data_IF_656051429189
#
_entry.id   IF_656051429189
#
_cell.length_a   1.000
_cell.length_b   1.000
_cell.length_c   1.000
_cell.angle_alpha   90.00
_cell.angle_beta   90.00
_cell.angle_gamma   90.00
#
_symmetry.space_group_name_H-M   'P 1'
#
loop_
_entity.id
_entity.type
_entity.pdbx_description
1 polymer ?
#
# COMPACT_ATOMS: atom_id res chain seq x y z
N UNK A 1 12.59 -7.05 -5.36
CA UNK A 1 11.32 -6.61 -5.53
C UNK A 1 9.99 -7.55 -5.20
N UNK A 2 8.96 -7.02 -4.58
CA UNK A 2 7.60 -7.85 -4.44
C UNK A 2 7.50 -8.14 -5.97
N UNK A 3 7.18 -8.79 -6.05
CA UNK A 3 6.90 -9.77 -7.72
C UNK A 3 5.41 -8.90 -8.04
N UNK A 4 5.26 -7.95 -8.87
CA UNK A 4 4.00 -7.95 -9.67
C UNK A 4 3.03 -8.56 -9.50
N UNK A 5 1.86 -8.86 -9.17
CA UNK A 5 0.51 -9.69 -9.21
C UNK A 5 -0.33 -8.71 -10.33
N UNK A 6 -1.00 -9.50 -10.69
CA UNK A 6 -2.31 -8.44 -11.83
C UNK A 6 -3.56 -8.76 -11.33
N UNK A 7 -2.94 -8.63 -9.77
CA UNK A 7 -4.23 -8.01 -8.86
C UNK A 7 -4.77 -9.18 -7.54
N UNK A 8 -4.93 -8.43 -6.50
CA UNK A 8 -5.19 -9.51 -5.40
C UNK A 8 -6.77 -10.17 -5.70
N UNK A 9 -6.61 -11.29 -5.92
CA UNK A 9 -7.22 -12.20 -6.28
C UNK A 9 -8.16 -12.59 -5.05
N UNK A 10 -7.75 -12.82 -3.96
CA UNK A 10 -8.37 -13.51 -2.80
C UNK A 10 -9.53 -12.24 -1.82
N UNK A 11 -9.94 -11.45 -2.79
CA UNK A 11 -10.57 -10.33 -2.35
C UNK A 11 -11.75 -10.66 -2.17
N UNK A 12 -12.50 -10.22 -1.32
CA UNK A 12 -14.32 -10.96 -1.24
C UNK A 12 -14.87 -9.23 -0.90
N UNK A 13 -16.13 -9.38 -1.38
CA UNK A 13 -17.16 -7.73 -0.44
C UNK A 13 -16.77 -7.77 0.56
N UNK A 14 -16.49 -8.40 2.03
CA UNK A 14 -16.20 -8.44 3.19
C UNK A 14 -15.13 -7.05 3.74
N UNK A 15 -14.10 -7.30 2.57
CA UNK A 15 -12.71 -6.46 2.89
C UNK A 15 -12.98 -5.26 2.53
N UNK A 16 -13.12 -4.35 3.49
CA UNK A 16 -13.91 -2.37 2.90
C UNK A 16 -12.92 -1.84 3.70
N UNK A 17 -12.11 -2.37 4.58
CA UNK A 17 -11.37 -1.39 5.39
C UNK A 17 -10.11 -1.47 5.79
N UNK A 18 -9.45 -0.64 5.13
CA UNK A 18 -7.85 -1.09 5.73
C UNK A 18 -7.20 -0.86 7.18
N UNK A 19 -7.99 -0.03 7.93
CA UNK A 19 -7.78 0.17 9.18
C UNK A 19 -7.69 -0.96 10.02
N UNK A 20 -8.35 -2.16 9.27
CA UNK A 20 -8.06 -3.78 9.93
C UNK A 20 -6.75 -4.18 9.74
N UNK A 21 -6.07 -3.92 8.33
CA UNK A 21 -4.73 -4.27 8.57
C UNK A 21 -3.75 -3.67 9.52
N UNK A 22 -4.32 -2.56 9.93
CA UNK A 22 -3.17 -1.46 10.76
C UNK A 22 -3.75 -2.44 12.41
N UNK A 23 -4.74 -2.55 13.22
CA UNK A 23 -5.09 -3.21 13.59
C UNK A 23 -4.44 -4.83 13.78
N UNK A 24 -4.27 -5.72 12.97
CA UNK A 24 -3.69 -6.34 12.76
C UNK A 24 -2.12 -6.70 12.62
N UNK A 25 -1.58 -5.46 12.32
CA UNK A 25 -0.40 -5.41 12.81
C UNK A 25 -0.02 -5.07 13.96
N UNK A 26 -0.85 -4.18 14.83
CA UNK A 26 -0.62 -3.73 16.05
C UNK A 26 -0.99 -5.39 17.33
N UNK A 27 -2.03 -6.21 16.40
CA UNK A 27 -1.66 -7.29 17.33
C UNK A 27 -1.11 -8.53 16.97
N UNK A 28 0.13 -8.24 15.65
CA UNK A 28 1.36 -8.86 15.66
C UNK A 28 2.12 -8.42 16.33
N UNK A 29 2.61 -7.08 16.83
CA UNK A 29 3.78 -6.55 16.84
C UNK A 29 4.83 -6.90 17.72
N UNK A 30 4.79 -7.74 18.20
CA UNK A 30 5.83 -8.15 19.27
C UNK A 30 5.96 -9.88 19.35
N UNK A 31 4.48 -10.35 18.48
CA UNK A 31 4.36 -11.70 18.62
C UNK A 31 3.77 -12.40 17.40
N UNK A 32 3.97 -13.83 17.44
CA UNK A 32 3.67 -14.46 16.28
C UNK A 32 1.87 -15.08 16.85
N UNK A 33 1.11 -15.04 16.41
CA UNK A 33 0.09 -15.58 17.00
C UNK A 33 -1.03 -17.20 15.81
N UNK A 34 -1.22 -17.61 16.01
CA UNK A 34 -1.63 -18.66 15.52
C UNK A 34 -3.11 -18.17 14.75
N UNK A 35 -3.78 -18.53 13.55
CA UNK A 35 -4.44 -18.09 13.20
C UNK A 35 -5.70 -17.72 13.57
N UNK A 36 -6.16 -18.97 14.34
CA UNK A 36 -7.60 -18.80 15.11
C UNK A 36 -7.38 -18.17 16.68
N UNK A 37 -6.07 -17.53 16.73
CA UNK A 37 -5.96 -16.70 18.02
C UNK A 37 -5.78 -15.25 17.18
N UNK A 38 -5.65 -15.27 16.27
CA UNK A 38 -5.56 -14.07 15.38
C UNK A 38 -7.16 -13.50 14.94
N UNK A 39 -8.25 -14.36 14.44
CA UNK A 39 -8.95 -14.10 14.31
C UNK A 39 -9.82 -13.50 15.19
N UNK A 40 -9.53 -14.51 16.17
CA UNK A 40 -10.38 -13.96 17.35
C UNK A 40 -10.36 -12.59 18.29
N UNK A 41 -9.03 -12.24 18.34
CA UNK A 41 -8.66 -11.09 19.00
C UNK A 41 -8.75 -10.17 17.95
N UNK A 42 -9.20 -9.84 16.37
CA UNK A 42 -9.46 -8.87 15.70
C UNK A 42 -11.05 -8.66 15.80
N UNK A 43 -11.66 -10.12 15.58
CA UNK A 43 -13.61 -9.80 16.37
C UNK A 43 -13.84 -9.24 17.34
N UNK A 44 -12.83 -9.57 18.36
CA UNK A 44 -12.76 -8.83 19.67
C UNK A 44 -12.70 -7.27 19.63
N UNK A 45 -11.55 -6.89 18.76
CA UNK A 45 -11.33 -5.43 18.68
C UNK A 45 -12.40 -5.23 17.39
N UNK A 46 -12.82 -5.47 16.28
CA UNK A 46 -13.92 -4.95 16.16
C UNK A 46 -14.79 -4.73 16.91
N UNK A 47 -15.31 -5.45 17.71
CA UNK A 47 -16.50 -5.20 18.42
C UNK A 47 -16.34 -3.77 19.37
N UNK A 48 -15.07 -3.76 20.26
CA UNK A 48 -14.56 -2.90 20.71
C UNK A 48 -15.14 -1.33 19.82
N UNK A 49 -14.48 -1.18 18.35
CA UNK A 49 -14.76 -0.36 18.09
C UNK A 49 -15.82 -0.20 17.20
N UNK A 50 -16.76 -0.80 17.35
CA UNK A 50 -17.75 -0.83 16.40
C UNK A 50 -18.80 0.84 16.72
N UNK A 51 -18.89 1.22 17.85
CA UNK A 51 -18.92 2.68 17.48
C UNK A 51 -18.50 3.70 16.52
N UNK A 52 -16.97 3.87 16.63
CA UNK A 52 -16.47 4.25 15.89
C UNK A 52 -16.26 4.28 14.29
N UNK A 53 -16.40 2.92 13.78
CA UNK A 53 -16.67 2.14 12.61
C UNK A 53 -18.09 3.37 12.49
N UNK A 54 -19.03 3.34 13.16
CA UNK A 54 -20.50 3.88 13.21
C UNK A 54 -20.69 5.40 12.93
N UNK A 55 -19.50 5.85 13.19
CA UNK A 55 -19.45 7.53 13.51
C UNK A 55 -18.38 7.65 11.98
N UNK A 56 -17.78 6.75 11.79
CA UNK A 56 -17.12 6.95 10.28
C UNK A 56 -18.33 7.17 9.18
N UNK A 57 -16.90 7.48 7.89
CA UNK A 57 -17.85 8.45 6.97
C UNK A 57 -18.49 6.85 5.86
N UNK A 58 -18.36 5.79 5.81
CA UNK A 58 -18.62 4.74 5.73
C UNK A 58 -18.68 3.33 6.62
N UNK A 59 -20.16 2.86 6.95
CA UNK A 59 -20.08 1.96 8.26
C UNK A 59 -20.21 0.57 7.57
N UNK A 60 -19.52 0.18 6.51
CA UNK A 60 -19.69 -1.20 5.97
C UNK A 60 -18.05 -1.29 6.16
N UNK A 61 -17.96 -2.88 5.83
CA UNK A 61 -16.92 -3.70 6.33
C UNK A 61 -16.57 -4.17 7.59
N UNK A 62 -17.93 -3.81 8.53
CA UNK A 62 -17.95 -4.38 9.80
C UNK A 62 -17.10 -5.65 10.16
N UNK A 63 -16.45 -6.25 10.99
CA UNK A 63 -15.99 -7.47 11.03
C UNK A 63 -17.17 -8.01 12.29
N UNK A 64 -18.40 -8.82 11.96
CA UNK A 64 -19.37 -9.24 12.96
C UNK A 64 -18.59 -10.97 13.53
N UNK A 65 -18.84 -11.06 14.90
CA UNK A 65 -18.61 -12.46 14.79
C UNK A 65 -19.17 -13.26 14.43
N UNK A 66 -18.88 -14.59 14.14
CA UNK A 66 -19.49 -15.40 13.50
C UNK A 66 -18.66 -16.44 13.71
N UNK A 67 -19.39 -17.99 13.39
CA UNK A 67 -18.79 -19.57 14.05
C UNK A 67 -17.14 -19.89 13.31
N UNK A 68 -17.54 -19.25 11.72
CA UNK A 68 -16.23 -19.88 11.07
C UNK A 68 -15.45 -18.57 10.98
N UNK A 69 -15.55 -17.34 11.42
CA UNK A 69 -14.30 -16.24 11.44
C UNK A 69 -14.03 -15.72 10.19
N UNK A 70 -15.22 -15.56 9.28
CA UNK A 70 -14.74 -15.73 7.82
C UNK A 70 -14.57 -13.94 7.48
N UNK A 71 -14.81 -12.96 7.92
CA UNK A 71 -14.47 -11.40 7.80
C UNK A 71 -12.82 -11.37 8.28
N UNK A 72 -12.27 -11.94 9.63
CA UNK A 72 -11.13 -12.11 10.29
C UNK A 72 -10.17 -12.50 9.22
N UNK A 73 -10.31 -13.88 8.84
CA UNK A 73 -9.55 -14.47 7.85
C UNK A 73 -9.55 -14.17 6.62
N UNK A 74 -10.37 -13.19 6.31
CA UNK A 74 -10.19 -12.40 4.58
C UNK A 74 -9.43 -10.73 5.00
N UNK A 75 -9.79 -10.69 6.39
CA UNK A 75 -8.70 -9.23 6.58
C UNK A 75 -7.26 -9.31 6.61
N UNK A 76 -7.12 -10.91 7.23
CA UNK A 76 -6.11 -12.06 7.17
C UNK A 76 -5.16 -11.75 6.08
N UNK A 77 -5.64 -12.50 5.13
CA UNK A 77 -5.65 -12.71 3.92
C UNK A 77 -5.26 -11.81 3.23
N UNK A 78 -6.07 -10.33 2.91
CA UNK A 78 -5.47 -9.43 2.43
C UNK A 78 -4.14 -8.72 3.18
N UNK A 79 -4.17 -8.55 4.67
CA UNK A 79 -3.04 -8.22 4.90
C UNK A 79 -1.41 -9.14 4.15
N UNK A 80 -1.83 -10.62 3.90
CA UNK A 80 -0.72 -11.41 3.79
C UNK A 80 -0.17 -10.98 2.02
N UNK A 81 -1.54 -10.45 1.41
CA UNK A 81 -1.47 -10.31 0.04
C UNK A 81 -0.46 -8.88 -0.67
N UNK A 82 -0.36 -7.93 0.63
CA UNK A 82 -0.15 -7.19 0.88
C UNK A 82 1.60 -7.22 1.53
N UNK A 83 1.75 -8.18 1.62
CA UNK A 83 2.92 -8.74 2.18
C UNK A 83 3.48 -8.15 3.39
N UNK A 84 2.72 -7.77 4.08
CA UNK A 84 2.17 -7.06 5.57
C UNK A 84 2.57 -8.03 6.99
N UNK A 85 1.69 -9.26 6.48
CA UNK A 85 1.85 -10.44 7.35
C UNK A 85 2.45 -11.43 6.46
N UNK A 86 3.08 -12.19 7.61
CA UNK A 86 3.77 -13.21 7.05
C UNK A 86 2.85 -15.07 7.24
N UNK A 87 2.54 -15.35 6.68
CA UNK A 87 2.08 -16.98 7.71
C UNK A 87 2.88 -18.54 7.03
N UNK A 88 3.43 -19.02 8.35
CA UNK A 88 4.29 -19.54 8.46
C UNK A 88 3.31 -21.04 9.12
N UNK A 89 3.25 -22.24 8.85
CA UNK A 89 2.68 -23.58 10.04
C UNK A 89 1.59 -23.00 10.52
N UNK A 90 0.25 -22.40 9.83
CA UNK A 90 -1.03 -21.98 10.87
C UNK A 90 -0.49 -20.32 11.44
N UNK A 91 0.70 -20.07 11.72
CA UNK A 91 0.54 -19.07 12.48
C UNK A 91 1.16 -17.92 11.64
N UNK A 92 1.07 -16.17 12.22
CA UNK A 92 0.89 -14.98 11.41
C UNK A 92 1.78 -14.29 12.08
N UNK A 93 2.95 -13.77 11.59
CA UNK A 93 3.82 -12.25 12.54
C UNK A 93 3.75 -11.25 10.96
N UNK A 94 4.37 -10.41 12.09
CA UNK A 94 4.40 -9.19 10.97
C UNK A 94 5.92 -9.65 9.85
N UNK A 95 5.86 -9.41 8.98
CA UNK A 95 6.93 -9.46 7.63
C UNK A 95 7.94 -8.08 7.70
N UNK A 96 8.99 -8.29 7.60
CA UNK A 96 9.95 -7.07 7.10
C UNK A 96 9.35 -5.73 6.92
N UNK A 97 8.31 -6.10 5.82
CA UNK A 97 8.02 -4.61 5.15
C UNK A 97 6.47 -4.17 6.29
N UNK A 98 5.80 -4.79 6.81
CA UNK A 98 4.46 -4.84 8.07
C UNK A 98 5.28 -3.79 8.94
N UNK A 99 6.81 -4.43 9.22
CA UNK A 99 7.70 -3.47 10.74
C UNK A 99 7.87 -2.24 10.03
N UNK A 100 8.17 -1.78 8.95
CA UNK A 100 8.07 -0.25 8.48
C UNK A 100 7.05 0.38 8.94
N UNK A 101 5.78 -0.04 9.30
CA UNK A 101 4.81 0.85 9.64
C UNK A 101 4.63 0.74 10.97
N UNK A 102 4.96 0.00 11.63
CA UNK A 102 4.77 -0.11 13.14
C UNK A 102 5.13 1.17 14.10
N UNK A 103 6.62 2.03 14.18
CA UNK A 103 5.97 3.06 14.36
C UNK A 103 5.05 4.12 14.56
N UNK A 104 4.96 3.89 13.11
CA UNK A 104 3.99 5.38 12.88
C UNK A 104 2.25 4.75 13.03
N UNK A 105 1.88 3.41 13.66
CA UNK A 105 0.76 3.34 14.00
C UNK A 105 0.42 3.75 15.96
N UNK A 106 1.43 3.82 16.58
CA UNK A 106 1.31 4.69 17.62
C UNK A 106 1.11 5.73 17.97
N UNK A 107 1.19 6.76 16.93
CA UNK A 107 1.51 8.25 16.98
C UNK A 107 0.15 8.80 16.51
N UNK A 108 -0.61 7.99 17.09
CA UNK A 108 -1.99 8.45 16.86
C UNK A 108 -2.90 8.54 18.35
N UNK A 109 -3.04 9.65 19.20
CA UNK A 109 -3.89 9.60 20.79
C UNK A 109 -4.88 10.59 19.84
N UNK A 110 -6.13 9.72 20.03
CA UNK A 110 -7.36 10.10 20.32
C UNK A 110 -8.61 9.85 18.89
N UNK A 111 -7.77 9.42 17.92
CA UNK A 111 -8.62 9.77 16.40
C UNK A 111 -9.71 8.26 16.42
N UNK A 112 -10.74 7.71 15.73
CA UNK A 112 -10.85 7.19 15.14
C UNK A 112 -10.03 6.20 14.09
N UNK A 113 -9.92 4.75 14.70
CA UNK A 113 -8.59 3.81 14.23
C UNK A 113 -9.11 3.21 12.86
N UNK A 114 -10.28 3.78 12.42
CA UNK A 114 -10.57 3.61 10.94
C UNK A 114 -9.95 4.85 10.47
N UNK A 115 -9.62 5.77 10.68
CA UNK A 115 -9.24 7.22 9.96
C UNK A 115 -7.27 6.75 9.96
N UNK A 116 -6.79 6.52 8.79
CA UNK A 116 -5.72 6.81 8.27
C UNK A 116 -4.87 7.12 8.54
N UNK A 117 -3.82 7.55 9.34
CA UNK A 117 -2.50 8.29 9.00
C UNK A 117 -2.18 8.59 7.79
N UNK A 118 -1.25 9.58 7.50
CA UNK A 118 -0.20 9.56 6.36
C UNK A 118 0.32 8.53 6.37
N UNK A 119 1.34 8.39 7.20
CA UNK A 119 2.20 7.37 7.28
C UNK A 119 1.20 5.87 6.46
N UNK A 120 0.10 5.78 6.62
CA UNK A 120 -0.88 4.43 6.90
C UNK A 120 -1.18 4.54 5.26
N UNK A 121 -1.93 5.99 4.86
CA UNK A 121 -2.38 6.57 3.76
C UNK A 121 -1.11 6.17 2.31
N UNK A 122 -0.18 6.44 2.95
CA UNK A 122 0.77 6.32 1.93
C UNK A 122 1.59 4.52 2.02
N UNK A 123 1.20 4.06 2.72
CA UNK A 123 2.21 3.08 3.04
C UNK A 123 0.88 1.87 2.19
N UNK A 124 -0.21 1.91 2.61
CA UNK A 124 -1.88 1.04 1.78
C UNK A 124 -1.35 1.25 0.11
N UNK A 125 -1.46 2.56 -0.05
CA UNK A 125 -1.87 3.08 -1.52
C UNK A 125 -0.40 2.53 -2.13
N UNK A 126 0.88 2.35 -1.51
CA UNK A 126 2.09 2.11 -2.56
C UNK A 126 1.65 0.41 -2.67
N UNK A 127 1.24 -0.58 -1.40
CA UNK A 127 1.13 -1.73 -1.41
C UNK A 127 -0.11 -1.73 -2.58
N UNK A 128 -0.80 -1.51 -2.42
CA UNK A 128 -1.98 -1.87 -3.19
C UNK A 128 -1.84 -1.33 -4.51
N UNK A 129 -0.37 -0.31 -5.03
CA UNK A 129 0.08 -0.35 -6.62
C UNK A 129 0.78 -1.09 -6.94
N UNK A 130 1.51 -1.85 -5.81
CA UNK A 130 2.31 -3.14 -6.07
C UNK A 130 1.51 -4.15 -6.71
N UNK A 131 0.44 -4.74 -5.81
CA UNK A 131 -0.03 -6.02 -6.07
C UNK A 131 -1.26 -5.82 -6.83
N UNK A 132 -2.04 -4.68 -6.62
CA UNK A 132 -3.02 -4.56 -7.56
C UNK A 132 -3.55 -3.56 -8.66
N UNK A 133 -2.52 -2.57 -8.83
CA UNK A 133 -2.66 -1.65 -9.49
C UNK A 133 -3.77 -1.39 -10.54
N UNK A 134 -3.88 -2.49 -11.75
CA UNK A 134 -4.32 -2.71 -12.78
C UNK A 134 -5.85 -2.77 -12.45
N UNK A 135 -6.27 -2.69 -11.46
CA UNK A 135 -8.00 -2.86 -10.90
C UNK A 135 -8.04 -1.67 -10.39
N UNK A 136 -7.24 -1.36 -9.26
CA UNK A 136 -7.39 -0.19 -8.39
C UNK A 136 -7.52 1.54 -9.72
N UNK A 137 -6.06 1.25 -10.65
CA UNK A 137 -6.40 2.54 -11.90
C UNK A 137 -7.37 2.72 -12.30
N UNK A 138 -7.95 0.86 -12.60
CA UNK A 138 -9.22 0.99 -13.54
C UNK A 138 -10.04 1.85 -12.96
N UNK A 139 -10.61 1.64 -11.86
CA UNK A 139 -11.35 2.04 -10.48
C UNK A 139 -11.28 3.96 -11.00
N UNK A 140 -10.12 4.31 -10.57
CA UNK A 140 -9.54 5.51 -11.03
C UNK A 140 -9.77 6.17 -12.16
N UNK A 141 -9.41 5.51 -13.04
CA UNK A 141 -10.14 5.84 -14.50
C UNK A 141 -11.05 6.05 -15.11
N UNK A 142 -12.20 5.47 -14.00
CA UNK A 142 -13.64 5.16 -14.78
C UNK A 142 -14.08 6.79 -13.72
N UNK A 143 -13.68 6.85 -12.75
CA UNK A 143 -13.73 8.02 -12.18
C UNK A 143 -13.71 9.14 -12.53
N UNK A 144 -12.48 9.06 -13.30
CA UNK A 144 -11.84 10.57 -13.84
C UNK A 144 -12.49 10.98 -15.42
N UNK A 145 -13.32 10.06 -16.05
CA UNK A 145 -13.79 9.89 -17.09
C UNK A 145 -15.30 10.28 -16.69
N UNK A 146 -15.58 10.29 -15.04
CA UNK A 146 -17.16 10.30 -15.24
C UNK A 146 -17.95 9.54 -15.47
N UNK A 147 -18.02 8.58 -16.07
CA UNK A 147 -18.97 7.35 -16.83
C UNK A 147 -19.42 6.77 -16.05
N UNK A 148 -19.43 7.09 -14.58
CA UNK A 148 -20.03 6.07 -13.78
C UNK A 148 -19.90 6.57 -12.12
N UNK A 149 -21.07 7.24 -11.78
CA UNK A 149 -21.02 7.89 -10.07
C UNK A 149 -21.39 6.64 -9.14
N UNK A 150 -22.50 6.13 -9.81
CA UNK A 150 -23.64 5.09 -8.94
C UNK A 150 -22.30 3.81 -8.84
N UNK A 151 -22.48 3.17 -7.36
CA UNK A 151 -21.85 1.79 -6.84
C UNK A 151 -22.64 0.81 -8.60
N UNK A 152 -23.57 1.05 -8.42
CA UNK A 152 -24.15 -0.26 -9.57
C UNK A 152 -23.29 -0.10 -11.09
N UNK A 153 -23.38 1.63 -11.81
CA UNK A 153 -23.16 2.06 -12.85
C UNK A 153 -21.22 1.50 -12.86
N UNK A 154 -20.25 2.10 -11.38
CA UNK A 154 -19.32 1.14 -11.83
C UNK A 154 -18.94 -0.36 -11.91
N UNK A 155 -19.89 -0.52 -11.43
CA UNK A 155 -19.95 -2.06 -11.32
C UNK A 155 -20.47 -3.14 -12.58
N UNK A 156 -21.38 -2.01 -13.59
CA UNK A 156 -21.75 -2.62 -14.74
C UNK A 156 -21.14 -2.02 -15.61
N UNK A 157 -20.09 -0.93 -15.91
CA UNK A 157 -18.79 -0.75 -16.69
C UNK A 157 -17.67 -1.50 -16.50
N UNK A 158 -16.96 -1.37 -14.97
CA UNK A 158 -15.81 -2.09 -14.93
C UNK A 158 -15.21 -3.52 -16.14
N UNK A 159 -15.84 -4.34 -15.93
CA UNK A 159 -15.32 -5.26 -16.79
C UNK A 159 -14.76 -4.49 -18.55
N UNK A 160 -15.83 -3.73 -19.49
CA UNK A 160 -15.19 -3.58 -19.94
C UNK A 160 -13.77 -2.30 -20.45
N UNK A 161 -13.99 -0.80 -18.99
CA UNK A 161 -12.71 -0.45 -18.54
C UNK A 161 -11.25 -1.17 -18.01
N UNK A 162 -11.41 -2.46 -17.52
CA UNK A 162 -10.71 -3.56 -16.90
C UNK A 162 -9.99 -4.14 -18.30
N UNK A 163 -11.20 -4.51 -19.40
CA UNK A 163 -10.12 -5.08 -20.30
C UNK A 163 -9.43 -4.51 -20.85
N UNK A 164 -10.15 -2.84 -21.55
CA UNK A 164 -8.77 -2.28 -22.24
C UNK A 164 -7.30 -2.09 -21.29
N UNK A 165 -7.94 -1.80 -19.81
CA UNK A 165 -6.36 -1.73 -19.35
C UNK A 165 -5.82 -2.90 -19.75
N UNK A 166 -6.04 -4.11 -19.52
CA UNK A 166 -5.20 -5.38 -19.63
C UNK A 166 -4.90 -5.14 -21.00
N UNK A 167 -5.52 -4.84 -22.16
CA UNK A 167 -5.30 -4.88 -23.46
C UNK A 167 -3.90 -3.59 -23.64
N UNK A 168 -3.87 -2.54 -23.14
CA UNK A 168 -3.12 -1.85 -22.90
C UNK A 168 -1.78 -2.32 -22.42
N UNK A 169 -1.93 -2.39 -20.85
CA UNK A 169 -0.89 -3.16 -20.07
C UNK A 169 0.15 -3.93 -21.10
N UNK A 170 -0.76 -4.83 -22.28
CA UNK A 170 -0.30 -6.05 -22.84
C UNK A 170 0.96 -5.45 -23.69
N UNK A 171 0.53 -4.17 -24.49
CA UNK A 171 1.37 -3.33 -25.01
C UNK A 171 3.18 -2.72 -24.93
N UNK A 172 2.92 -3.20 -23.62
CA UNK A 172 4.30 -2.48 -22.68
C UNK A 172 4.76 -3.54 -21.60
N UNK A 173 4.27 -4.64 -21.69
CA UNK A 173 4.56 -5.59 -20.92
C UNK A 173 5.58 -6.48 -20.83
N UNK A 174 6.34 -6.40 -19.94
CA UNK A 174 7.66 -7.09 -19.90
C UNK A 174 7.52 -8.93 -19.84
N UNK A 175 7.96 -9.66 -21.07
CA UNK A 175 7.21 -11.11 -21.07
C UNK A 175 6.75 -12.41 -19.80
N UNK A 176 8.07 -11.54 -18.66
CA UNK A 176 7.62 -12.41 -17.35
C UNK A 176 6.31 -11.89 -16.75
N UNK A 177 5.46 -10.90 -17.02
CA UNK A 177 4.55 -10.91 -16.73
C UNK A 177 3.75 -10.87 -17.88
N UNK A 178 3.78 -10.59 -19.21
CA UNK A 178 2.65 -10.40 -20.06
C UNK A 178 2.14 -11.49 -20.06
N UNK A 179 2.55 -13.10 -19.28
CA UNK A 179 1.96 -14.25 -19.53
C UNK A 179 0.48 -14.38 -18.58
N UNK A 180 0.89 -13.58 -17.20
CA UNK A 180 -0.44 -13.34 -16.18
C UNK A 180 -1.44 -12.36 -16.69
N UNK A 181 -0.99 -11.10 -17.44
CA UNK A 181 -1.83 -10.26 -17.72
C UNK A 181 -2.78 -10.55 -18.74
N UNK A 182 -2.45 -11.92 -19.61
CA UNK A 182 -3.06 -12.12 -21.34
C UNK A 182 -4.10 -13.67 -20.26
N UNK A 183 -3.68 -14.16 -19.25
CA UNK A 183 -4.38 -15.12 -18.60
C UNK A 183 -5.55 -14.01 -17.78
N UNK A 184 -4.97 -13.04 -17.16
CA UNK A 184 -5.93 -12.31 -16.57
C UNK A 184 -7.25 -11.34 -17.66
N UNK A 185 -6.74 -11.34 -18.92
CA UNK A 185 -7.58 -10.31 -19.97
C UNK A 185 -8.32 -11.47 -20.64
N UNK A 186 -7.78 -13.20 -20.87
CA UNK A 186 -8.48 -13.82 -21.50
C UNK A 186 -10.04 -14.23 -20.30
N UNK A 187 -9.28 -14.53 -19.24
CA UNK A 187 -10.89 -14.92 -17.97
C UNK A 187 -11.79 -13.03 -17.97
N UNK A 188 -11.19 -12.08 -18.09
CA UNK A 188 -12.16 -11.29 -18.01
C UNK A 188 -13.35 -10.94 -19.14
N UNK A 189 -12.64 -11.53 -20.59
CA UNK A 189 -13.19 -11.45 -21.96
C UNK A 189 -14.50 -12.29 -21.96
N UNK A 190 -14.09 -13.81 -21.29
CA UNK A 190 -15.39 -14.36 -20.92
C UNK A 190 -16.29 -14.42 -19.34
N UNK A 191 -16.06 -12.96 -18.92
CA UNK A 191 -17.13 -12.57 -17.63
C UNK A 191 -18.47 -12.09 -18.04
N UNK A 192 -19.31 -13.49 -18.69
CA UNK A 192 -21.20 -13.34 -18.75
C UNK A 192 -21.17 -12.72 -17.83
N UNK A 193 -22.85 -11.41 -18.37
CA UNK A 193 -23.51 -11.21 -17.33
C UNK A 193 -23.90 -11.78 -15.42
N UNK A 194 -23.90 -13.06 -16.05
CA UNK A 194 -24.25 -13.76 -14.24
C UNK A 194 -22.79 -13.77 -13.68
N UNK A 195 -21.48 -13.27 -14.17
CA UNK A 195 -20.70 -13.12 -13.32
C UNK A 195 -20.38 -11.82 -12.67
N UNK A 196 -22.05 -11.14 -12.13
CA UNK A 196 -21.69 -10.34 -11.42
C UNK A 196 -20.85 -10.38 -9.95
N UNK A 197 -21.10 -11.46 -9.29
CA UNK A 197 -20.57 -11.88 -8.19
C UNK A 197 -18.52 -11.09 -8.24
N UNK A 198 -18.14 -11.81 -9.27
CA UNK A 198 -16.46 -11.53 -9.35
C UNK A 198 -16.34 -10.09 -9.16
N UNK A 199 -17.55 -8.77 -10.07
CA UNK A 199 -16.98 -7.61 -9.83
C UNK A 199 -17.49 -6.89 -8.53
N UNK A 200 -18.72 -7.36 -8.06
CA UNK A 200 -19.27 -6.57 -6.59
C UNK A 200 -18.01 -7.71 -5.59
N UNK A 201 -16.73 -8.70 -5.91
CA UNK A 201 -15.81 -8.79 -4.91
C UNK A 201 -15.03 -7.74 -5.33
N UNK A 202 -14.78 -7.36 -6.08
CA UNK A 202 -13.51 -5.92 -7.12
C UNK A 202 -13.75 -5.06 -6.36
N UNK A 203 -15.45 -4.09 -7.22
CA UNK A 203 -14.94 -2.83 -7.26
C UNK A 203 -15.89 -2.49 -5.67
N UNK A 204 -16.58 -2.61 -5.29
CA UNK A 204 -16.50 -1.79 -3.84
C UNK A 204 -15.72 -2.35 -2.60
N UNK A 205 -14.77 -2.81 -2.94
CA UNK A 205 -13.75 -3.04 -1.84
C UNK A 205 -12.97 -2.14 -2.38
N UNK A 206 -12.14 -1.94 -3.46
CA UNK A 206 -11.38 -0.85 -3.81
C UNK A 206 -11.72 0.56 -3.22
N UNK A 207 -13.24 0.57 -4.11
CA UNK A 207 -14.00 2.33 -3.75
C UNK A 207 -13.66 2.60 -2.39
N UNK A 208 -14.05 1.62 -1.37
CA UNK A 208 -13.58 1.96 -0.01
C UNK A 208 -12.36 2.09 0.70
N UNK A 209 -11.47 1.21 -0.30
CA UNK A 209 -9.93 1.51 -0.20
C UNK A 209 -9.37 2.73 -0.48
N UNK A 210 -10.17 3.09 -1.82
CA UNK A 210 -9.59 4.98 -2.45
C UNK A 210 -10.22 5.66 -1.41
N UNK A 211 -11.80 5.12 -0.63
CA UNK A 211 -11.90 6.06 0.39
C UNK A 211 -11.29 6.48 1.81
N UNK A 212 -10.84 4.97 2.67
CA UNK A 212 -9.80 5.00 3.63
C UNK A 212 -8.45 5.91 3.06
N UNK A 213 -8.09 5.83 2.05
CA UNK A 213 -6.72 6.59 1.58
C UNK A 213 -6.90 8.24 1.07
N UNK A 214 -8.70 8.68 1.67
CA UNK A 214 -8.79 9.79 1.34
C UNK A 214 -8.85 10.42 -0.37
N UNK A 215 -8.39 9.62 -1.20
CA UNK A 215 -8.89 9.92 -2.81
C UNK A 215 -10.05 9.40 -3.59
N UNK A 216 -11.08 9.14 -2.57
CA UNK A 216 -12.13 8.74 -3.43
C UNK A 216 -13.55 9.45 -1.91
N UNK A 217 -14.48 10.10 -1.98
CA UNK A 217 -15.80 10.34 -1.03
C UNK A 217 -16.61 9.28 -1.88
N UNK A 218 -17.65 8.84 -0.60
CA UNK A 218 -18.53 7.86 -1.19
C UNK A 218 -20.01 8.51 0.05
N UNK A 219 -21.29 9.19 -0.96
CA UNK A 219 -21.93 10.23 -0.36
C UNK A 219 -23.08 8.60 -0.56
N UNK A 220 -24.24 9.13 0.37
CA UNK A 220 -25.17 8.71 0.59
C UNK A 220 -26.49 9.28 0.27
N UNK A 221 -26.89 9.67 -0.74
CA UNK A 221 -27.64 10.51 -0.87
C UNK A 221 -28.98 9.60 -1.80
N UNK A 222 -29.57 8.61 -0.95
CA UNK A 222 -30.32 7.38 -1.74
C UNK A 222 -29.71 6.79 -2.42
N UNK A 223 -29.26 7.26 -3.38
CA UNK A 223 -27.63 6.00 -3.95
C UNK A 223 -26.28 6.29 -3.29
N UNK A 224 -25.66 5.16 -3.94
CA UNK A 224 -24.46 5.18 -3.38
C UNK A 224 -23.63 6.11 -4.22
N UNK A 225 -22.93 7.26 -4.12
CA UNK A 225 -22.61 7.75 -5.44
C UNK A 225 -20.75 7.74 -4.98
N UNK A 226 -19.95 7.87 -6.14
CA UNK A 226 -18.78 7.84 -5.83
C UNK A 226 -17.89 8.77 -6.47
N UNK A 227 -17.55 9.49 -5.78
CA UNK A 227 -16.52 10.61 -6.60
C UNK A 227 -14.49 10.54 -6.21
N UNK A 228 -13.99 11.61 -7.12
CA UNK A 228 -12.60 11.48 -6.39
C UNK A 228 -12.35 12.69 -5.35
N UNK A 229 -11.74 12.91 -4.60
CA UNK A 229 -11.54 14.11 -3.60
C UNK A 229 -10.61 14.97 -4.49
N UNK A 230 -10.30 16.08 -4.27
CA UNK A 230 -9.44 16.85 -4.32
C UNK A 230 -7.74 16.40 -4.65
N UNK A 231 -8.06 15.54 -3.47
CA UNK A 231 -6.71 14.62 -3.52
C UNK A 231 -6.57 13.37 -4.34
N UNK A 232 -7.36 13.31 -4.72
CA UNK A 232 -7.92 12.03 -5.96
C UNK A 232 -7.27 12.18 -7.06
N UNK A 233 -8.17 13.95 -7.05
CA UNK A 233 -7.66 14.17 -8.73
C UNK A 233 -6.12 14.93 -8.93
N UNK A 234 -5.47 15.19 -7.86
CA UNK A 234 -4.49 15.81 -7.79
C UNK A 234 -3.27 14.08 -8.16
N UNK A 235 -3.82 13.14 -7.20
CA UNK A 235 -2.92 12.12 -7.49
C UNK A 235 -3.62 11.50 -8.64
N UNK A 236 -4.68 11.31 -9.29
CA UNK A 236 -4.83 11.04 -10.62
C UNK A 236 -3.84 11.95 -12.05
N UNK A 237 -3.30 12.77 -11.54
CA UNK A 237 -2.68 13.87 -12.87
C UNK A 237 -1.18 13.75 -12.63
N UNK A 238 -0.66 12.85 -11.53
CA UNK A 238 0.84 12.30 -11.30
C UNK A 238 0.61 10.75 -11.99
N UNK A 239 -0.58 10.06 -12.20
CA UNK A 239 -0.45 8.75 -12.23
C UNK A 239 0.54 9.05 -14.02
N UNK A 240 1.22 8.21 -14.22
CA UNK A 240 1.63 7.97 -15.52
C UNK A 240 0.60 7.08 -16.41
N UNK A 241 0.69 7.36 -17.74
CA UNK A 241 -0.05 6.57 -18.81
C UNK A 241 0.78 6.21 -19.68
N UNK A 242 0.32 4.74 -19.95
CA UNK A 242 0.98 3.96 -21.31
C UNK A 242 0.19 4.96 -22.75
N UNK A 243 1.58 5.07 -23.40
CA UNK A 243 1.74 6.10 -24.30
C UNK A 243 0.39 5.70 -25.60
N UNK A 244 0.04 6.25 -25.73
CA UNK A 244 -1.33 6.38 -27.04
C UNK A 244 -2.57 5.94 -26.51
N UNK A 245 -2.55 5.35 -24.80
CA UNK A 245 -4.01 4.76 -24.66
C UNK A 245 -4.35 5.42 -23.74
N UNK A 246 -4.03 6.48 -23.55
CA UNK A 246 -4.48 7.50 -22.48
C UNK A 246 -4.30 6.35 -20.32
N UNK A 247 -3.99 5.15 -20.91
CA UNK A 247 -4.48 3.95 -19.56
C UNK A 247 -3.28 4.37 -18.62
N UNK A 248 -3.98 4.41 -17.07
CA UNK A 248 -3.01 4.25 -15.96
C UNK A 248 -2.29 3.42 -15.90
N UNK A 249 -0.83 3.15 -15.85
CA UNK A 249 -0.04 2.31 -15.39
C UNK A 249 1.45 2.73 -14.60
N UNK A 250 1.23 2.19 -13.32
CA UNK A 250 2.52 2.03 -12.77
C UNK A 250 3.50 1.26 -12.56
N UNK A 251 4.82 1.37 -13.41
CA UNK A 251 5.64 0.27 -13.20
C UNK A 251 6.61 0.11 -12.05
N UNK A 252 7.35 -0.41 -11.46
CA UNK A 252 8.66 -0.84 -10.76
C UNK A 252 8.95 0.12 -10.39
N UNK A 253 10.01 1.00 -11.66
CA UNK A 253 10.75 2.16 -11.95
C UNK A 253 9.64 3.71 -11.47
N UNK A 254 8.63 3.79 -11.75
CA UNK A 254 7.53 4.62 -11.37
C UNK A 254 7.88 4.92 -9.92
N UNK A 255 7.10 3.78 -9.48
CA UNK A 255 6.99 3.06 -7.77
C UNK A 255 8.47 3.62 -6.80
N UNK A 256 9.65 3.57 -7.55
CA UNK A 256 10.67 4.00 -7.01
C UNK A 256 11.75 5.25 -6.57
N UNK A 257 10.94 5.77 -8.15
CA UNK A 257 11.29 7.47 -8.71
C UNK A 257 10.52 8.49 -8.61
N UNK A 258 9.32 8.14 -8.02
CA UNK A 258 8.43 8.86 -7.73
C UNK A 258 7.35 9.18 -6.77
N UNK A 259 7.22 7.81 -6.44
CA UNK A 259 5.92 7.35 -5.47
C UNK A 259 6.45 8.39 -4.05
N UNK A 260 7.44 8.23 -2.78
CA UNK A 260 6.68 8.94 -2.10
C UNK A 260 7.23 10.20 -2.30
N UNK A 261 7.92 11.22 -3.12
CA UNK A 261 8.01 12.38 -3.49
C UNK A 261 6.24 12.74 -4.01
N UNK A 262 5.75 12.24 -4.71
CA UNK A 262 4.29 12.39 -4.81
C UNK A 262 3.17 12.53 -3.58
N UNK A 263 3.34 11.17 -3.03
CA UNK A 263 2.59 10.91 -2.06
C UNK A 263 2.81 11.52 -0.87
N UNK A 264 3.82 12.30 -0.17
CA UNK A 264 4.12 12.87 0.71
C UNK A 264 3.73 14.35 0.36
N UNK A 265 3.65 15.14 -0.97
CA UNK A 265 2.91 16.28 -1.15
C UNK A 265 1.43 16.08 -1.01
N UNK A 266 1.33 14.65 -1.79
CA UNK A 266 -0.25 14.98 -1.68
C UNK A 266 -1.09 14.72 -0.58
N UNK A 267 -0.62 13.46 0.63
CA UNK A 267 -1.21 13.41 1.36
C UNK A 267 -0.90 14.34 3.01
N UNK A 268 0.50 14.92 3.01
CA UNK A 268 1.14 15.77 4.15
C UNK A 268 0.81 16.64 4.02
N UNK A 269 0.81 17.08 2.81
CA UNK A 269 0.26 18.97 2.91
C UNK A 269 1.53 19.60 2.99
N UNK A 270 2.72 19.15 3.79
CA UNK A 270 3.64 20.59 4.57
C UNK A 270 4.94 19.61 3.93
N UNK A 271 5.09 19.33 2.76
CA UNK A 271 6.90 18.70 2.42
C UNK A 271 7.16 20.22 2.13
N UNK A 272 7.87 20.62 2.98
CA UNK A 272 8.85 21.95 3.25
C UNK A 272 10.00 22.21 1.72
N UNK A 273 10.70 20.63 1.54
CA UNK A 273 11.69 20.39 0.54
C UNK A 273 11.72 19.47 0.04
N UNK A 274 12.12 19.10 -1.15
CA UNK A 274 12.71 17.99 -1.93
C UNK A 274 14.03 17.44 -1.41
N UNK A 275 14.41 16.13 -1.41
CA UNK A 275 15.41 15.49 -0.83
C UNK A 275 16.35 16.03 -1.55
N UNK A 276 16.25 16.22 -3.12
CA UNK A 276 17.32 16.38 -4.16
C UNK A 276 17.85 18.13 -3.93
N UNK A 277 17.27 19.13 -3.22
CA UNK A 277 17.42 20.41 -2.62
C UNK A 277 17.76 20.66 -1.74
N UNK A 278 18.44 19.31 -0.89
CA UNK A 278 18.93 19.48 0.44
C UNK A 278 20.57 19.36 0.07
N UNK A 279 21.23 19.95 0.79
CA UNK A 279 22.90 20.14 0.54
C UNK A 279 23.05 18.94 1.04
N UNK A 280 24.41 18.48 0.45
CA UNK A 280 25.33 17.27 0.80
C UNK A 280 25.52 16.52 2.24
N UNK A 281 26.17 17.67 3.13
CA UNK A 281 26.38 17.70 4.53
C UNK A 281 25.31 17.21 5.47
N UNK A 282 24.11 18.02 5.14
CA UNK A 282 22.78 17.87 5.56
C UNK A 282 21.88 16.77 5.32
N UNK A 283 22.16 15.80 3.93
CA UNK A 283 21.75 14.86 3.54
C UNK A 283 22.50 13.81 4.08
N UNK A 284 23.76 13.98 4.33
CA UNK A 284 24.77 12.76 4.73
C UNK A 284 24.34 12.40 6.56
N UNK A 285 24.44 14.11 7.80
CA UNK A 285 23.64 13.81 8.60
C UNK A 285 22.32 13.33 8.49
N UNK A 286 21.46 13.79 8.26
CA UNK A 286 20.01 12.79 8.26
C UNK A 286 19.97 11.43 7.70
N UNK A 287 21.25 10.85 6.43
CA UNK A 287 21.09 9.05 6.24
C UNK A 287 21.65 9.00 7.42
N UNK A 288 22.55 9.04 8.13
CA UNK A 288 23.25 8.61 9.10
C UNK A 288 21.70 8.75 10.45
N UNK A 289 21.11 9.62 11.09
CA UNK A 289 20.01 9.36 11.71
C UNK A 289 19.34 8.05 11.49
N UNK A 290 18.61 8.69 10.20
CA UNK A 290 17.79 7.46 9.66
C UNK A 290 17.87 6.23 9.34
N UNK A 291 19.63 6.00 9.24
CA UNK A 291 20.14 4.74 9.38
C UNK A 291 20.19 4.17 10.22
N UNK A 292 20.44 4.42 11.70
CA UNK A 292 20.49 4.32 13.10
C UNK A 292 19.12 3.89 13.58
N UNK A 293 17.93 5.05 12.93
CA UNK A 293 16.75 4.36 13.26
C UNK A 293 16.25 3.51 12.51
N UNK A 294 16.20 2.89 11.27
CA UNK A 294 15.96 2.07 10.43
C UNK A 294 16.70 0.28 11.40
N UNK A 295 17.75 0.49 11.85
CA UNK A 295 18.12 -0.83 12.64
C UNK A 295 17.69 -0.69 13.84
N UNK A 296 17.30 -0.22 14.72
CA UNK A 296 16.50 0.01 15.70
C UNK A 296 15.10 -0.31 15.73
N UNK A 297 14.31 -0.42 14.21
CA UNK A 297 13.19 -0.47 13.94
C UNK A 297 12.97 -2.24 13.97
N UNK A 298 13.81 -2.26 12.59
CA UNK A 298 13.41 -3.11 11.20
C UNK A 298 14.62 -4.74 11.74
N UNK A 299 15.65 -4.17 12.92
CA UNK A 299 16.67 -5.52 13.23
C UNK A 299 15.51 -6.61 13.65
N UNK A 300 16.04 -7.71 13.84
CA UNK A 300 15.27 -8.99 13.86
C UNK A 300 16.13 -10.14 14.29
N UNK A 301 17.16 -9.83 14.06
CA UNK A 301 18.30 -10.66 14.79
C UNK A 301 19.70 -9.81 15.32
N UNK A 302 20.63 -10.62 15.89
CA UNK A 302 21.84 -10.27 16.34
C UNK A 302 22.87 -9.48 15.51
N UNK A 303 22.77 -10.16 13.96
CA UNK A 303 23.48 -9.44 13.06
C UNK A 303 23.41 -8.28 12.97
N UNK A 304 24.53 -7.26 12.46
CA UNK A 304 24.05 -5.81 12.59
C UNK A 304 24.07 -5.65 10.98
N UNK A 305 22.83 -5.92 10.54
CA UNK A 305 22.22 -6.04 8.95
C UNK A 305 20.77 -6.38 8.95
N UNK A 306 20.12 -5.30 7.91
CA UNK A 306 19.10 -5.04 7.54
C UNK A 306 18.64 -5.28 6.25
N UNK A 307 17.48 -5.93 5.85
CA UNK A 307 17.12 -5.48 4.62
C UNK A 307 17.21 -4.00 3.88
N UNK A 308 17.80 -4.07 2.58
CA UNK A 308 17.74 -2.06 1.95
C UNK A 308 16.41 -2.20 1.42
N UNK A 309 15.83 -2.89 1.14
CA UNK A 309 14.30 -2.56 0.60
C UNK A 309 13.06 -1.84 1.61
N UNK A 310 13.37 -2.72 2.66
CA UNK A 310 12.38 -1.84 3.58
C UNK A 310 12.89 -0.62 4.65
N UNK A 311 14.35 -0.82 4.85
CA UNK A 311 14.88 0.33 5.40
C UNK A 311 14.47 1.70 4.68
N UNK A 312 14.70 1.43 3.20
CA UNK A 312 14.65 2.51 2.47
C UNK A 312 12.88 3.04 2.28
N UNK A 313 12.38 1.97 2.51
CA UNK A 313 10.44 2.43 2.45
C UNK A 313 10.34 3.31 4.18
N UNK A 314 10.59 2.56 4.68
CA UNK A 314 11.24 3.14 6.35
C UNK A 314 11.68 4.70 6.66
N UNK A 315 12.52 4.80 5.87
CA UNK A 315 13.08 6.16 5.71
C UNK A 315 12.55 6.97 5.28
N UNK A 316 11.79 6.65 4.00
CA UNK A 316 11.14 7.41 2.89
C UNK A 316 9.67 8.06 3.70
N UNK A 317 9.15 7.16 4.42
CA UNK A 317 8.17 7.05 5.78
C UNK A 317 8.65 8.32 6.36
N UNK A 318 9.63 8.63 7.01
CA UNK A 318 10.22 9.04 8.34
C UNK A 318 10.26 10.33 7.50
N UNK A 319 11.15 10.70 6.41
CA UNK A 319 11.69 11.96 5.79
C UNK A 319 10.36 12.71 5.81
N UNK A 320 9.19 11.70 4.97
CA UNK A 320 8.17 12.50 4.51
C UNK A 320 6.98 12.93 5.73
N UNK A 321 7.12 12.59 6.83
CA UNK A 321 6.27 12.29 7.84
C UNK A 321 6.46 13.10 9.04
N UNK A 322 7.91 13.06 9.47
CA UNK A 322 8.28 13.43 10.72
C UNK A 322 9.45 14.81 10.11
N UNK A 323 9.98 14.81 9.02
CA UNK A 323 10.73 15.87 8.60
C UNK A 323 10.24 17.22 7.84
N UNK A 324 9.11 16.57 6.89
CA UNK A 324 9.00 17.46 5.62
C UNK A 324 9.54 17.21 4.44
N UNK A 325 9.67 16.39 4.63
CA UNK A 325 10.80 16.23 3.60
C UNK A 325 10.74 15.15 2.08
N UNK A 326 10.34 15.16 0.98
CA UNK A 326 10.32 14.53 0.06
C UNK A 326 11.23 13.49 -0.29
N UNK A 327 11.18 12.63 -0.30
CA UNK A 327 12.23 11.54 -0.75
C UNK A 327 11.90 10.48 -1.48
N UNK A 328 12.56 9.99 -2.62
CA UNK A 328 12.09 8.78 -3.38
C UNK A 328 13.06 7.30 -2.99
N UNK A 329 12.52 6.33 -2.92
CA UNK A 329 13.56 5.38 -2.71
C UNK A 329 15.00 4.98 -3.61
N UNK A 330 14.90 5.21 -4.67
CA UNK A 330 15.89 5.55 -5.88
C UNK A 330 17.21 6.54 -5.40
N UNK A 331 16.15 7.91 -4.55
CA UNK A 331 17.26 9.09 -4.39
C UNK A 331 17.94 8.46 -3.04
N UNK A 332 17.56 7.73 -2.21
CA UNK A 332 17.59 7.65 -0.54
C UNK A 332 18.91 6.53 -1.39
N UNK A 333 18.55 5.65 -2.19
CA UNK A 333 19.28 4.31 -2.56
C UNK A 333 20.84 4.83 -2.80
N UNK A 334 20.64 6.03 -3.89
CA UNK A 334 21.94 6.04 -4.39
C UNK A 334 22.83 7.03 -3.42
N UNK A 335 22.48 8.19 -2.60
CA UNK A 335 23.24 9.01 -1.88
C UNK A 335 23.38 7.68 -0.78
N UNK A 336 22.91 6.51 0.23
CA UNK A 336 23.19 5.34 0.87
C UNK A 336 24.64 4.87 -0.36
N UNK A 337 24.30 4.40 -1.02
CA UNK A 337 25.86 3.99 -2.03
C UNK A 337 26.69 4.69 -1.79
N UNK A 338 26.38 6.18 -2.35
CA UNK A 338 27.78 7.34 -2.75
C UNK A 338 28.43 7.28 -0.86
N UNK A 339 27.82 7.85 -0.03
CA UNK A 339 28.37 8.04 1.51
C UNK A 339 28.97 7.21 2.17
N UNK A 340 28.14 5.84 1.63
CA UNK A 340 28.82 4.32 2.25
C UNK A 340 29.93 4.28 2.16
N UNK A 341 30.94 5.05 0.99
CA UNK A 341 31.91 4.62 0.38
C UNK A 341 33.26 5.68 1.15
N UNK A 342 32.79 7.09 1.79
CA UNK A 342 33.34 7.77 2.81
C UNK A 342 34.21 7.40 3.87
N UNK A 343 35.36 7.87 4.30
CA UNK A 343 35.94 7.75 5.15
C UNK A 343 35.24 7.80 6.52
N UNK A 344 35.10 7.17 7.70
CA UNK A 344 34.39 7.47 8.79
C UNK A 344 32.96 7.17 8.49
N UNK A 345 32.46 6.66 7.82
CA UNK A 345 31.10 5.92 7.94
C UNK A 345 30.91 4.98 8.73
N UNK A 346 29.51 4.96 9.00
CA UNK A 346 28.87 4.58 10.57
C UNK A 346 28.13 3.14 10.05
N UNK A 347 28.06 3.08 8.25
CA UNK A 347 27.33 2.24 7.78
C UNK A 347 27.94 1.59 6.62
N UNK A 348 27.52 0.53 6.09
CA UNK A 348 28.33 -0.06 4.57
C UNK A 348 26.45 -0.77 3.88
N UNK A 349 26.62 -0.12 2.77
CA UNK A 349 25.51 -0.64 1.95
C UNK A 349 26.02 -1.93 0.60
N UNK A 350 25.33 -3.13 1.05
CA UNK A 350 25.69 -4.17 -0.18
C UNK A 350 24.38 -4.96 -1.05
N UNK A 351 24.71 -4.36 -2.49
CA UNK A 351 23.69 -4.43 -3.35
C UNK A 351 24.22 -5.79 -4.25
N UNK A 352 23.19 -6.69 -4.05
CA UNK A 352 22.73 -7.51 -4.92
C UNK A 352 21.90 -7.77 -5.96
N UNK A 353 22.06 -8.24 -7.15
CA UNK A 353 21.79 -8.29 -8.38
C UNK A 353 20.40 -9.07 -8.21
N UNK A 354 19.93 -9.18 -7.03
CA UNK A 354 18.36 -9.67 -6.80
C UNK A 354 18.12 -8.41 -5.35
N UNK A 355 17.50 -7.71 -5.64
CA UNK A 355 17.07 -6.37 -4.59
C UNK A 355 16.28 -7.48 -3.29
N UNK A 356 16.11 -8.16 -3.26
CA UNK A 356 15.63 -8.52 -1.70
C UNK A 356 16.84 -9.36 -1.05
N UNK A 357 17.93 -9.75 -1.84
CA UNK A 357 18.84 -9.42 -1.49
C UNK A 357 20.23 -8.49 -1.02
N UNK A 358 19.53 -7.29 -0.95
CA UNK A 358 20.57 -6.30 -0.79
C UNK A 358 20.18 -5.64 1.04
N UNK A 359 21.48 -5.38 1.45
CA UNK A 359 21.41 -5.06 3.30
C UNK A 359 21.73 -4.12 3.22
N UNK A 360 21.72 -2.95 4.14
CA UNK A 360 22.49 -2.49 5.05
C UNK A 360 23.17 -3.14 5.99
N UNK A 361 24.49 -2.29 7.18
CA UNK A 361 25.31 -2.63 7.82
C UNK A 361 25.73 -1.58 8.37
N UNK A 362 25.37 -1.77 9.92
CA UNK A 362 25.41 -0.77 10.48
C UNK A 362 26.68 -1.30 11.83
N UNK A 363 27.76 0.02 11.66
CA UNK A 363 28.68 -0.20 12.53
C UNK A 363 28.39 0.76 14.25
N UNK A 364 27.71 -0.12 15.11
CA UNK A 364 27.59 0.67 16.25
C UNK A 364 29.61 1.72 16.77
N UNK A 365 29.27 2.27 17.25
CA UNK A 365 30.85 2.95 18.23
C UNK A 365 30.76 2.61 19.14
#
# INVERSE_FOLDING_TARGET
MPKYEVGITEINTLVRRLGYVSAILRLLEHKTLSESVLYSQLEKWSLNHEKDLMGYANQQGFIKTTRGQVAPKRYANLAVSLGLVGRIAGACRVTRFGKTLLPFLHQVSNQNPFELTDAERCTYLYWLLVKDSDRLLTIIRMLVEGTAQSLSDLQDAFPMFYLQQLQARLLTAEESVARDILAARNRVAHWKKETKRSVENIVPPRIHWLADLGLVSVENDGKRYSRLTETGIRFSQYLPKIQETQVFHTSPVWLRKQFFGITGQIFMGTIDRHWTEIHDSERKDLLYELTFQAFETLRSTPTPRISLYPALIYMALLLNTDNGIAANLEELQADLDTFSKEPDTRYAVRFSHRENESYLIFFPT
#
